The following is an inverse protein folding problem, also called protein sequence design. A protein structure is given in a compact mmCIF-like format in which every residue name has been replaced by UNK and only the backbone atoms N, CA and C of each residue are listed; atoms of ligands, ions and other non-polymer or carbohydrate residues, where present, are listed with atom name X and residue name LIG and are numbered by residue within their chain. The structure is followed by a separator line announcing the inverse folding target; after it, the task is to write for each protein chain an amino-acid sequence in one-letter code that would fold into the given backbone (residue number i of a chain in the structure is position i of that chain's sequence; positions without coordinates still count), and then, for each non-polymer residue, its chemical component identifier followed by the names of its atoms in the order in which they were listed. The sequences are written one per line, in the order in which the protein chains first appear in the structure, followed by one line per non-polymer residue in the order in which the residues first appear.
data_IF_318440205511
#
_entry.id   IF_318440205511
#
_cell.length_a   1.000
_cell.length_b   1.000
_cell.length_c   1.000
_cell.angle_alpha   90.00
_cell.angle_beta   90.00
_cell.angle_gamma   90.00
#
_symmetry.space_group_name_H-M   'P 1'
#
loop_
_entity.id
_entity.type
_entity.pdbx_description
1 polymer ?
#
# COMPACT_ATOMS: atom_id res chain seq x y z
N UNK A 1 -4.52 1.05 -10.62
CA UNK A 1 -3.21 1.67 -10.42
C UNK A 1 -2.81 2.34 -11.42
N UNK A 2 -2.21 3.89 -10.78
CA UNK A 2 -1.81 4.83 -11.63
C UNK A 2 -2.38 5.40 -12.89
N UNK A 3 -3.54 5.31 -12.28
CA UNK A 3 -4.76 5.89 -13.50
C UNK A 3 -4.34 7.85 -13.79
N UNK A 4 -4.39 8.12 -12.79
CA UNK A 4 -4.26 9.80 -12.78
C UNK A 4 -3.23 9.97 -13.43
N UNK A 5 -2.10 9.49 -12.94
CA UNK A 5 -1.05 9.62 -14.11
C UNK A 5 -1.07 9.59 -15.27
N UNK A 6 -1.52 8.30 -15.79
CA UNK A 6 -1.84 8.66 -17.33
C UNK A 6 -3.08 9.26 -18.03
N UNK A 7 -3.63 9.25 -17.24
CA UNK A 7 -4.92 10.72 -17.50
C UNK A 7 -4.16 11.82 -17.67
N UNK A 8 -3.17 12.34 -16.51
CA UNK A 8 -2.16 13.69 -16.88
C UNK A 8 -1.49 13.18 -18.44
N UNK A 9 -0.80 12.43 -18.55
CA UNK A 9 -0.20 11.90 -19.96
C UNK A 9 -0.73 12.54 -21.15
N UNK A 10 -2.17 11.23 -21.23
CA UNK A 10 -2.66 11.36 -22.77
C UNK A 10 -3.62 12.74 -22.98
N UNK A 11 -3.81 13.66 -21.72
CA UNK A 11 -4.41 14.77 -22.00
C UNK A 11 -2.99 16.00 -22.41
N UNK A 12 -2.16 15.93 -22.10
CA UNK A 12 -1.07 16.69 -22.54
C UNK A 12 -0.73 16.83 -24.07
N UNK A 13 -0.82 15.37 -24.09
CA UNK A 13 -0.69 14.78 -25.79
C UNK A 13 -1.82 15.31 -26.52
N UNK A 14 -2.76 15.02 -26.57
CA UNK A 14 -3.96 15.51 -27.02
C UNK A 14 -4.40 17.36 -27.00
N UNK A 15 -3.76 17.67 -26.17
CA UNK A 15 -3.98 19.46 -26.42
C UNK A 15 -2.32 19.89 -27.03
N UNK A 16 -0.92 19.15 -27.14
CA UNK A 16 -0.42 19.51 -27.97
C UNK A 16 -0.77 19.23 -29.77
N UNK A 17 -1.71 18.25 -29.77
CA UNK A 17 -1.91 17.70 -31.03
C UNK A 17 -2.90 18.87 -31.66
N UNK A 18 -3.93 19.53 -30.84
CA UNK A 18 -4.84 19.99 -31.18
C UNK A 18 -4.59 21.62 -31.92
N UNK A 19 -3.75 22.17 -30.95
CA UNK A 19 -2.86 23.78 -31.24
C UNK A 19 -1.87 23.63 -32.19
N UNK A 20 -1.82 25.13 -32.43
CA UNK A 20 -0.61 25.63 -33.55
C UNK A 20 0.42 25.80 -32.74
N UNK A 21 1.39 25.04 -33.16
CA UNK A 21 2.71 24.98 -31.73
C UNK A 21 3.83 26.43 -32.44
N UNK A 22 3.00 27.69 -31.21
CA UNK A 22 3.92 28.46 -31.20
C UNK A 22 4.99 28.19 -29.99
N UNK A 23 5.52 29.34 -29.30
CA UNK A 23 6.66 29.22 -27.93
C UNK A 23 5.39 29.25 -26.95
N UNK A 24 4.17 29.81 -26.91
CA UNK A 24 3.66 30.03 -25.92
C UNK A 24 2.56 29.72 -25.74
N UNK A 25 1.85 28.66 -26.84
CA UNK A 25 1.26 27.59 -26.49
C UNK A 25 1.79 26.42 -26.00
N UNK A 26 3.29 26.30 -26.14
CA UNK A 26 3.86 24.72 -25.67
C UNK A 26 3.94 25.33 -23.96
N UNK A 27 4.55 26.47 -23.61
CA UNK A 27 4.46 26.74 -22.44
C UNK A 27 3.23 26.54 -22.03
N UNK A 28 2.41 27.21 -22.10
CA UNK A 28 0.93 26.91 -21.52
C UNK A 28 0.92 25.19 -21.43
N UNK A 29 1.08 24.86 -22.31
CA UNK A 29 0.68 23.28 -21.95
C UNK A 29 1.95 22.50 -21.04
N UNK A 30 2.93 22.90 -21.10
CA UNK A 30 3.80 22.50 -20.64
C UNK A 30 3.55 23.01 -18.52
N UNK A 31 2.78 23.79 -18.33
CA UNK A 31 2.45 24.17 -16.98
C UNK A 31 1.57 23.66 -16.73
N UNK A 32 0.67 23.36 -17.62
CA UNK A 32 -0.85 22.19 -17.46
C UNK A 32 -0.05 20.95 -16.91
N UNK A 33 0.51 20.21 -17.56
CA UNK A 33 1.79 18.60 -17.12
C UNK A 33 2.02 19.44 -16.04
N UNK A 34 3.00 19.96 -15.93
CA UNK A 34 3.62 20.45 -14.45
C UNK A 34 2.63 20.05 -13.08
N UNK A 35 1.78 21.25 -13.10
CA UNK A 35 0.36 21.12 -12.00
C UNK A 35 0.11 19.21 -12.00
N UNK A 36 -0.27 18.54 -13.26
CA UNK A 36 -0.68 17.59 -13.25
C UNK A 36 -0.12 16.62 -12.72
N UNK A 37 1.31 16.38 -12.92
CA UNK A 37 2.19 15.72 -12.34
C UNK A 37 2.45 16.00 -11.20
N UNK A 38 2.26 17.23 -10.28
CA UNK A 38 2.37 17.53 -9.27
C UNK A 38 1.31 16.84 -8.31
N UNK A 39 0.15 16.79 -8.80
CA UNK A 39 -1.12 16.33 -8.36
C UNK A 39 -0.81 14.56 -8.28
N UNK A 40 0.28 14.26 -9.17
CA UNK A 40 0.08 12.85 -9.25
C UNK A 40 1.03 12.16 -8.10
N UNK A 41 1.93 13.32 -7.58
CA UNK A 41 3.08 13.07 -6.79
C UNK A 41 3.99 12.50 -7.16
N UNK A 42 4.32 13.42 -8.35
CA UNK A 42 5.56 13.25 -8.81
C UNK A 42 6.35 14.15 -8.30
N UNK A 43 7.84 14.03 -7.60
CA UNK A 43 8.77 15.14 -7.06
C UNK A 43 8.91 16.43 -8.27
N UNK A 44 8.89 17.37 -7.61
CA UNK A 44 9.69 18.51 -8.43
C UNK A 44 10.48 18.64 -9.65
N UNK A 45 11.58 17.85 -8.52
CA UNK A 45 13.16 18.25 -9.75
C UNK A 45 12.70 16.79 -11.24
N UNK A 46 11.80 15.83 -10.84
CA UNK A 46 11.38 14.95 -11.60
C UNK A 46 10.14 15.65 -12.51
N UNK A 47 9.45 15.98 -12.18
CA UNK A 47 8.74 17.46 -12.95
C UNK A 47 9.81 18.20 -14.13
N UNK A 48 10.34 18.64 -13.33
CA UNK A 48 10.97 19.89 -13.89
C UNK A 48 11.66 19.19 -15.16
N UNK A 49 13.05 17.85 -14.67
CA UNK A 49 13.40 17.12 -15.71
C UNK A 49 12.54 17.16 -16.73
N UNK A 50 10.87 16.13 -16.69
CA UNK A 50 10.50 16.00 -17.90
C UNK A 50 9.94 17.74 -18.75
N UNK A 51 9.70 18.50 -18.07
CA UNK A 51 9.14 19.37 -18.46
C UNK A 51 10.27 20.29 -19.47
N UNK A 52 11.76 19.92 -19.33
CA UNK A 52 13.03 20.52 -20.03
C UNK A 52 13.01 20.05 -21.02
N UNK A 53 12.98 18.33 -20.56
CA UNK A 53 13.18 17.37 -22.41
C UNK A 53 12.34 17.39 -22.94
N UNK A 54 11.21 17.83 -22.78
CA UNK A 54 9.81 17.69 -23.42
C UNK A 54 9.74 19.25 -24.35
N UNK A 55 10.30 20.13 -23.60
CA UNK A 55 10.70 21.57 -24.38
C UNK A 55 11.65 21.31 -25.47
N UNK A 56 12.86 21.08 -24.99
CA UNK A 56 14.15 21.14 -25.61
C UNK A 56 13.32 20.07 -27.39
N UNK A 57 12.36 18.83 -27.13
CA UNK A 57 12.30 18.42 -28.25
C UNK A 57 11.37 18.73 -28.86
N UNK A 58 10.80 19.49 -28.47
CA UNK A 58 9.37 20.34 -29.28
C UNK A 58 10.16 22.04 -29.93
N UNK A 59 10.79 22.31 -29.41
CA UNK A 59 11.31 23.48 -29.99
C UNK A 59 12.28 23.07 -31.14
N UNK A 60 11.49 23.83 -32.13
CA UNK A 60 12.22 23.16 -33.47
C UNK A 60 11.83 22.48 -34.38
N UNK A 61 11.26 21.42 -33.55
CA UNK A 61 10.58 20.16 -34.03
C UNK A 61 9.26 20.10 -35.16
N UNK A 62 9.24 20.25 -36.88
CA UNK A 62 8.23 20.57 -37.50
C UNK A 62 7.75 19.15 -37.40
N UNK A 63 6.80 18.56 -36.89
CA UNK A 63 5.96 17.34 -36.96
C UNK A 63 4.95 17.45 -36.84
N UNK A 64 4.13 16.53 -38.09
CA UNK A 64 2.76 17.03 -38.73
C UNK A 64 2.17 17.22 -37.61
N UNK A 65 0.65 17.82 -37.89
CA UNK A 65 -0.10 17.90 -36.27
C UNK A 65 -0.72 16.56 -36.25
N UNK A 66 -1.05 15.38 -36.90
CA UNK A 66 -1.73 14.00 -36.78
C UNK A 66 -0.22 12.87 -36.20
N UNK A 67 0.65 13.70 -35.97
CA UNK A 67 1.94 12.87 -35.81
C UNK A 67 2.66 13.88 -34.27
N UNK A 68 2.10 14.46 -33.98
CA UNK A 68 2.34 15.40 -32.29
C UNK A 68 2.32 14.62 -31.35
N UNK A 69 0.89 14.01 -31.43
CA UNK A 69 0.54 13.47 -30.13
C UNK A 69 1.57 11.64 -29.44
N UNK A 70 1.36 11.45 -30.97
CA UNK A 70 2.45 9.90 -30.97
C UNK A 70 3.99 10.50 -30.88
N UNK A 71 4.59 11.57 -31.23
CA UNK A 71 5.70 11.90 -30.80
C UNK A 71 5.99 12.65 -29.11
N UNK A 72 5.02 13.33 -29.10
CA UNK A 72 5.12 13.37 -27.16
C UNK A 72 4.86 12.67 -26.64
N UNK A 73 3.84 11.42 -26.78
CA UNK A 73 3.90 10.52 -26.34
C UNK A 73 5.17 9.40 -26.05
N UNK A 74 5.75 9.41 -27.21
CA UNK A 74 7.29 8.83 -27.48
C UNK A 74 8.23 9.35 -26.45
N UNK A 75 8.21 10.71 -26.88
CA UNK A 75 8.85 11.41 -26.06
C UNK A 75 9.49 11.03 -24.66
N UNK A 76 8.10 11.29 -24.14
CA UNK A 76 7.81 10.82 -22.68
C UNK A 76 8.10 9.05 -22.03
N UNK A 77 7.21 8.14 -22.69
CA UNK A 77 8.15 7.10 -22.77
C UNK A 77 10.08 6.92 -22.61
N UNK A 78 10.14 7.41 -23.59
CA UNK A 78 11.75 7.38 -23.73
C UNK A 78 11.95 8.23 -22.46
N UNK A 79 12.43 9.36 -22.40
CA UNK A 79 12.26 10.06 -20.73
C UNK A 79 12.18 8.93 -19.74
N UNK A 80 11.07 8.77 -19.09
CA UNK A 80 11.02 7.80 -17.97
C UNK A 80 11.56 6.51 -18.11
N UNK A 81 11.52 5.99 -19.26
CA UNK A 81 12.38 4.99 -19.82
C UNK A 81 13.57 5.09 -19.14
N UNK A 82 14.21 5.98 -19.62
CA UNK A 82 15.43 6.23 -19.31
C UNK A 82 16.06 6.41 -17.76
N UNK A 83 14.82 7.00 -16.93
CA UNK A 83 15.21 7.42 -15.65
C UNK A 83 15.18 5.95 -14.88
N UNK A 84 14.97 4.91 -15.33
CA UNK A 84 14.46 3.50 -14.85
C UNK A 84 15.70 2.96 -15.49
N UNK A 85 16.04 3.15 -16.72
CA UNK A 85 17.52 2.10 -17.44
C UNK A 85 18.86 2.76 -16.65
N UNK A 86 18.82 3.96 -15.91
CA UNK A 86 19.82 4.32 -15.01
C UNK A 86 19.87 3.49 -13.60
N UNK A 87 19.19 2.71 -13.55
CA UNK A 87 18.82 2.27 -12.33
C UNK A 87 19.53 0.44 -12.62
N UNK A 88 20.23 0.30 -11.93
CA UNK A 88 20.86 -1.28 -12.10
C UNK A 88 19.85 -2.05 -12.02
N UNK A 89 19.73 -2.89 -13.02
CA UNK A 89 18.94 -4.34 -13.10
C UNK A 89 19.04 -5.44 -12.03
N UNK A 90 17.96 -6.06 -11.21
CA UNK A 90 18.01 -6.40 -10.25
C UNK A 90 17.67 -7.96 -10.37
N UNK A 91 18.64 -8.84 -9.75
CA UNK A 91 17.62 -10.06 -9.66
C UNK A 91 17.75 -10.61 -8.12
N UNK A 92 16.95 -10.93 -7.48
CA UNK A 92 17.05 -10.89 -6.10
C UNK A 92 17.37 -12.42 -5.87
N UNK A 93 16.45 -13.52 -7.01
CA UNK A 93 16.96 -14.90 -6.33
C UNK A 93 18.29 -15.41 -7.03
N UNK A 94 18.26 -14.92 -8.29
CA UNK A 94 19.89 -15.32 -8.95
C UNK A 94 20.66 -14.55 -7.70
N UNK A 95 21.02 -13.58 -7.30
CA UNK A 95 21.89 -12.69 -6.52
C UNK A 95 22.03 -13.59 -5.03
N UNK A 96 21.17 -14.56 -4.52
CA UNK A 96 21.12 -15.19 -3.78
C UNK A 96 21.76 -16.39 -3.75
N UNK A 97 21.57 -17.03 -4.90
CA UNK A 97 21.46 -18.47 -5.16
C UNK A 97 23.35 -18.20 -5.28
N UNK A 98 23.70 -17.35 -5.99
CA UNK A 98 25.06 -17.03 -6.17
C UNK A 98 25.97 -16.84 -5.31
N UNK A 99 25.17 -16.18 -3.99
CA UNK A 99 26.21 -16.40 -2.82
C UNK A 99 26.20 -17.28 -2.14
N UNK A 100 24.95 -18.11 -2.32
CA UNK A 100 24.95 -19.30 -0.88
C UNK A 100 25.89 -20.67 -1.17
N UNK A 101 26.33 -20.38 -2.87
CA UNK A 101 27.01 -21.77 -3.52
C UNK A 101 27.96 -21.53 -3.49
N UNK A 102 28.95 -20.30 -2.73
CA UNK A 102 30.10 -19.98 -2.08
C UNK A 102 29.80 -20.52 -0.43
N UNK A 103 29.06 -20.73 0.15
CA UNK A 103 28.55 -21.32 1.49
C UNK A 103 28.99 -20.12 2.62
N UNK A 104 28.19 -18.77 2.01
CA UNK A 104 28.35 -17.60 2.84
C UNK A 104 26.94 -17.10 2.64
N UNK A 105 25.53 -16.63 3.76
CA UNK A 105 24.54 -16.67 3.71
C UNK A 105 24.43 -14.76 2.69
N UNK A 106 22.96 -14.82 2.36
CA UNK A 106 23.11 -13.45 1.61
C UNK A 106 22.02 -12.59 2.60
N UNK A 107 22.87 -11.41 2.96
CA UNK A 107 21.90 -10.23 4.04
C UNK A 107 21.54 -9.32 3.90
N UNK A 108 20.39 -9.27 3.68
CA UNK A 108 19.31 -8.28 3.26
C UNK A 108 18.19 -7.48 4.42
N UNK A 109 19.06 -6.46 4.34
CA UNK A 109 19.04 -5.19 5.72
C UNK A 109 17.48 -4.40 4.97
N UNK A 110 16.39 -4.53 6.16
CA UNK A 110 15.33 -3.69 5.67
C UNK A 110 15.35 -2.39 5.98
N UNK A 111 15.03 -0.96 5.44
CA UNK A 111 15.04 -0.19 6.48
C UNK A 111 13.61 0.72 5.87
N UNK A 112 13.49 2.11 6.35
CA UNK A 112 12.35 2.70 6.03
C UNK A 112 11.10 2.97 6.74
N UNK A 113 10.13 3.60 7.07
CA UNK A 113 10.02 4.26 8.52
C UNK A 113 8.89 3.18 8.84
N UNK A 114 8.02 3.49 10.74
CA UNK A 114 7.25 2.80 10.65
C UNK A 114 5.69 3.27 10.12
N UNK A 115 4.83 1.98 9.71
CA UNK A 115 3.88 1.97 8.93
C UNK A 115 3.57 2.10 7.51
N UNK A 116 5.04 1.93 6.83
CA UNK A 116 5.30 1.59 5.63
C UNK A 116 4.95 0.08 5.01
N UNK A 117 4.54 -0.58 6.29
CA UNK A 117 4.20 -2.51 6.25
C UNK A 117 6.08 -2.97 5.81
N UNK A 118 6.88 -2.50 6.56
CA UNK A 118 8.57 -3.32 6.22
C UNK A 118 8.38 -5.08 7.11
N UNK A 119 7.47 -4.98 8.43
CA UNK A 119 7.98 -6.35 8.41
C UNK A 119 6.58 -7.48 8.02
N UNK A 120 6.00 -6.72 7.69
CA UNK A 120 4.96 -7.67 6.50
C UNK A 120 5.54 -7.92 5.29
N UNK A 121 6.55 -7.07 4.71
CA UNK A 121 7.31 -7.01 3.47
C UNK A 121 8.27 -8.05 3.86
N UNK A 122 9.05 -7.95 5.07
CA UNK A 122 10.01 -9.47 5.13
C UNK A 122 9.27 -10.59 5.28
N UNK A 123 8.35 -10.88 5.63
CA UNK A 123 7.47 -11.95 5.75
C UNK A 123 7.04 -12.51 4.60
N UNK A 124 6.72 -11.11 3.15
CA UNK A 124 6.43 -11.87 2.01
C UNK A 124 7.66 -11.99 1.37
N UNK A 125 9.06 -11.18 1.12
CA UNK A 125 10.04 -11.89 1.08
C UNK A 125 10.50 -13.01 1.25
N UNK A 126 10.11 -13.40 2.90
CA UNK A 126 10.44 -15.11 3.29
C UNK A 126 9.70 -15.90 2.54
N UNK A 127 8.28 -15.91 2.37
CA UNK A 127 7.62 -16.77 1.68
C UNK A 127 7.87 -16.74 0.27
N UNK A 128 8.15 -15.90 -0.23
CA UNK A 128 8.70 -15.77 -2.00
C UNK A 128 10.23 -16.69 -1.92
N UNK A 129 11.10 -16.28 -0.78
CA UNK A 129 12.27 -17.45 -0.58
C UNK A 129 11.93 -18.72 -0.62
N UNK A 130 11.54 -19.16 0.79
CA UNK A 130 11.13 -20.30 0.47
C UNK A 130 10.19 -21.31 -0.50
N UNK A 131 9.34 -20.56 -1.10
CA UNK A 131 8.76 -21.37 -2.21
C UNK A 131 9.54 -21.58 -3.79
N UNK A 132 10.79 -20.50 -3.69
CA UNK A 132 11.86 -20.59 -4.64
C UNK A 132 13.13 -21.72 -3.86
N UNK A 133 12.52 -22.20 -2.80
CA UNK A 133 13.64 -23.08 -1.94
C UNK A 133 14.98 -22.73 -1.50
N UNK A 134 14.73 -21.34 -1.22
CA UNK A 134 15.93 -20.81 -0.43
C UNK A 134 15.93 -20.86 0.95
N UNK A 135 16.24 -21.16 2.10
CA UNK A 135 16.35 -20.95 3.16
C UNK A 135 16.53 -20.06 4.06
N UNK A 136 15.76 -19.37 5.14
CA UNK A 136 15.47 -17.81 5.81
C UNK A 136 15.84 -18.46 6.55
N UNK A 137 16.49 -17.36 7.50
CA UNK A 137 16.46 -16.86 8.87
C UNK A 137 16.28 -15.56 9.26
N UNK A 138 15.57 -14.95 10.29
CA UNK A 138 14.60 -13.70 10.56
C UNK A 138 15.89 -13.34 11.41
N UNK A 139 15.90 -11.88 11.64
CA UNK A 139 16.62 -10.88 12.46
C UNK A 139 15.61 -9.95 12.93
N UNK A 140 15.42 -9.73 14.25
CA UNK A 140 14.50 -8.64 14.94
C UNK A 140 15.14 -7.62 15.60
N UNK A 141 15.82 -7.00 14.48
CA UNK A 141 16.66 -5.86 15.05
C UNK A 141 15.77 -4.24 14.96
N UNK A 142 14.85 -4.21 15.16
CA UNK A 142 13.62 -3.66 16.12
C UNK A 142 13.97 -3.81 17.52
N UNK A 143 14.64 -3.48 18.34
CA UNK A 143 15.08 -4.20 19.73
C UNK A 143 13.62 -3.24 20.44
N UNK A 144 13.28 -1.97 19.91
CA UNK A 144 12.83 -0.94 20.74
C UNK A 144 11.51 -1.22 20.87
N UNK A 145 10.51 -1.72 20.00
CA UNK A 145 9.17 -1.84 19.94
C UNK A 145 8.74 -3.73 19.85
N UNK A 146 8.55 -3.55 21.01
CA UNK A 146 8.01 -5.51 21.86
C UNK A 146 6.51 -5.74 20.57
N UNK A 147 5.96 -4.70 20.46
CA UNK A 147 4.93 -4.99 19.31
C UNK A 147 5.28 -5.81 18.05
N UNK A 148 6.86 -4.85 17.74
CA UNK A 148 6.87 -5.67 16.14
C UNK A 148 7.78 -6.41 16.18
N UNK A 149 8.79 -6.90 17.44
CA UNK A 149 8.92 -8.30 17.68
C UNK A 149 7.84 -9.40 17.45
N UNK A 150 7.19 -9.12 18.25
CA UNK A 150 5.67 -10.01 18.58
C UNK A 150 5.01 -10.54 16.86
N UNK A 151 4.66 -9.29 16.03
CA UNK A 151 4.30 -9.33 14.86
C UNK A 151 5.06 -10.20 13.78
N UNK A 152 6.33 -10.16 13.72
CA UNK A 152 7.34 -10.37 13.39
C UNK A 152 7.34 -11.89 13.85
N UNK A 153 7.41 -12.10 15.10
CA UNK A 153 7.39 -14.16 15.84
C UNK A 153 5.89 -14.23 14.94
N UNK A 154 4.86 -13.99 15.11
CA UNK A 154 3.41 -14.75 14.72
C UNK A 154 4.05 -14.75 13.18
N UNK A 155 4.53 -13.71 12.08
CA UNK A 155 4.52 -14.17 10.88
C UNK A 155 6.21 -15.54 10.88
N UNK A 156 6.64 -15.56 11.96
CA UNK A 156 7.90 -16.10 11.60
C UNK A 156 7.22 -17.58 12.00
N UNK A 157 6.97 -18.14 13.21
CA UNK A 157 6.16 -18.95 13.52
C UNK A 157 5.28 -19.71 12.22
N UNK A 158 4.10 -18.67 11.70
CA UNK A 158 2.85 -19.00 10.82
C UNK A 158 3.73 -19.70 9.54
N UNK A 159 4.90 -19.50 8.97
CA UNK A 159 6.27 -19.52 7.78
C UNK A 159 6.79 -20.67 8.73
N UNK A 160 7.24 -20.80 9.60
CA UNK A 160 7.88 -22.21 10.20
C UNK A 160 9.43 -21.79 10.00
N UNK A 161 9.65 -20.60 10.38
CA UNK A 161 10.92 -19.79 10.07
C UNK A 161 11.97 -19.55 11.65
N UNK A 162 13.17 -19.79 11.65
CA UNK A 162 13.96 -18.96 13.03
C UNK A 162 13.76 -17.73 12.88
N UNK A 163 12.86 -17.26 13.90
CA UNK A 163 13.18 -15.78 14.16
C UNK A 163 14.79 -15.95 15.43
N UNK A 164 15.40 -14.79 15.48
CA UNK A 164 16.73 -14.44 16.14
C UNK A 164 16.40 -12.98 16.60
N UNK A 165 16.28 -13.08 17.81
CA UNK A 165 15.76 -11.64 18.66
C UNK A 165 16.47 -12.27 20.24
N UNK A 166 16.31 -11.03 21.00
CA UNK A 166 17.35 -10.71 22.06
C UNK A 166 16.42 -9.95 23.16
N UNK A 167 16.53 -9.73 23.94
CA UNK A 167 15.86 -8.94 24.90
C UNK A 167 15.63 -7.69 24.73
N UNK A 168 14.21 -6.78 25.29
CA UNK A 168 13.98 -5.71 24.96
C UNK A 168 15.42 -4.58 25.09
N UNK A 169 15.48 -3.63 24.29
CA UNK A 169 16.66 -2.88 24.15
C UNK A 169 17.99 -3.35 23.95
N UNK A 170 17.59 -4.74 23.46
CA UNK A 170 19.58 -4.94 23.25
C UNK A 170 19.82 -4.21 22.13
N UNK A 171 21.15 -4.43 21.63
CA UNK A 171 21.57 -3.78 20.51
C UNK A 171 21.16 -4.04 18.78
N UNK A 172 20.33 -3.31 18.31
CA UNK A 172 20.10 -3.94 17.33
C UNK A 172 21.17 -4.93 15.72
N UNK A 173 22.30 -4.27 16.19
CA UNK A 173 23.80 -4.95 14.98
C UNK A 173 23.72 -6.22 16.11
N UNK A 174 23.89 -6.97 17.44
CA UNK A 174 24.15 -7.40 18.00
C UNK A 174 23.09 -8.67 17.65
N UNK A 175 22.01 -7.85 17.10
CA UNK A 175 20.51 -9.43 16.79
C UNK A 175 20.81 -9.72 15.49
N UNK A 176 21.36 -8.92 14.63
CA UNK A 176 21.79 -9.57 13.07
C UNK A 176 23.10 -10.03 12.89
N UNK A 177 23.97 -9.71 13.62
CA UNK A 177 25.38 -10.44 14.23
C UNK A 177 25.05 -11.67 14.55
N UNK A 178 24.03 -12.23 15.56
CA UNK A 178 23.70 -13.70 16.39
C UNK A 178 22.70 -14.12 14.57
N UNK A 179 22.55 -13.74 14.52
CA UNK A 179 21.31 -14.01 12.94
C UNK A 179 22.28 -14.50 11.34
N UNK A 180 23.41 -13.52 11.59
CA UNK A 180 24.22 -14.24 10.71
C UNK A 180 25.45 -15.50 11.05
N UNK A 181 25.62 -15.05 12.79
CA UNK A 181 26.11 -16.87 12.84
C UNK A 181 25.69 -17.79 13.11
N UNK A 182 24.16 -17.56 12.93
CA UNK A 182 23.30 -18.79 13.03
C UNK A 182 23.06 -18.79 12.15
N UNK A 183 22.78 -18.50 10.76
CA UNK A 183 23.12 -18.80 9.44
C UNK A 183 24.00 -19.44 8.94
N UNK A 184 25.20 -19.00 9.32
CA UNK A 184 26.74 -20.16 8.81
C UNK A 184 26.73 -21.21 9.38
N UNK A 185 26.05 -21.38 10.82
CA UNK A 185 26.78 -22.53 11.75
C UNK A 185 25.12 -23.57 11.05
N UNK A 186 24.10 -23.05 10.52
CA UNK A 186 23.43 -24.14 10.04
C UNK A 186 22.90 -23.73 8.56
N UNK A 187 23.94 -23.76 7.84
CA UNK A 187 24.26 -23.36 6.48
C UNK A 187 22.73 -22.76 5.72
N UNK A 188 22.09 -21.68 6.30
CA UNK A 188 20.96 -21.25 5.97
C UNK A 188 21.25 -20.22 4.47
N UNK A 189 20.76 -20.35 3.67
CA UNK A 189 20.85 -19.26 2.64
C UNK A 189 20.54 -17.46 2.53
N UNK A 190 19.69 -17.88 3.30
CA UNK A 190 19.40 -15.95 3.50
C UNK A 190 19.00 -15.58 4.82
N UNK A 191 19.53 -14.58 5.45
CA UNK A 191 19.29 -13.81 6.44
C UNK A 191 18.37 -12.38 6.62
N UNK A 192 16.96 -12.31 6.79
CA UNK A 192 16.67 -11.02 6.46
C UNK A 192 16.24 -10.26 7.79
N UNK A 193 16.92 -8.95 7.71
CA UNK A 193 17.24 -7.90 9.21
C UNK A 193 15.85 -7.38 9.51
N UNK A 194 15.01 -7.30 10.15
CA UNK A 194 13.92 -6.42 10.38
C UNK A 194 14.36 -4.94 11.18
N UNK A 195 14.90 -4.06 10.78
CA UNK A 195 15.27 -2.70 10.99
C UNK A 195 14.21 -1.95 12.12
N UNK A 196 14.52 -1.42 13.23
CA UNK A 196 13.56 -0.04 13.63
C UNK A 196 13.16 1.16 12.66
N UNK A 197 12.19 1.58 12.29
CA UNK A 197 11.35 2.52 11.40
C UNK A 197 11.18 3.86 12.02
N UNK A 198 11.72 4.55 12.96
CA UNK A 198 10.75 6.06 13.41
C UNK A 198 12.11 6.97 12.99
N UNK A 199 11.28 7.78 11.64
CA UNK A 199 11.85 8.58 10.89
C UNK A 199 12.28 10.12 11.00
N UNK A 200 11.06 10.63 11.67
CA UNK A 200 11.01 11.80 12.42
C UNK A 200 12.12 12.03 13.06
N UNK A 201 12.69 13.06 12.32
CA UNK A 201 13.91 13.82 13.24
C UNK A 201 14.65 12.79 14.27
N UNK A 202 14.90 11.50 13.97
CA UNK A 202 15.78 10.94 14.99
C UNK A 202 17.19 10.29 14.13
N UNK A 203 18.44 11.74 14.63
CA UNK A 203 19.31 10.92 14.29
C UNK A 203 20.33 9.47 14.47
N UNK A 204 19.50 9.13 15.64
CA UNK A 204 19.55 7.60 16.31
C UNK A 204 19.37 6.36 15.35
N UNK A 205 18.20 7.03 14.69
CA UNK A 205 17.72 5.89 13.91
C UNK A 205 18.74 5.28 12.56
N UNK A 206 19.37 6.54 11.68
CA UNK A 206 20.08 6.60 10.98
C UNK A 206 21.58 6.05 11.53
N UNK A 207 22.07 6.15 12.56
CA UNK A 207 23.24 5.96 13.28
C UNK A 207 23.34 4.60 13.68
N UNK A 208 21.92 3.81 14.19
CA UNK A 208 21.49 2.37 14.14
C UNK A 208 21.88 1.57 13.11
N UNK A 209 21.24 1.95 11.84
CA UNK A 209 21.40 1.41 10.48
C UNK A 209 22.76 1.26 9.82
N UNK A 210 23.57 2.12 9.91
CA UNK A 210 24.93 2.21 9.69
C UNK A 210 25.84 1.56 10.50
N UNK A 211 24.99 1.66 11.88
CA UNK A 211 26.15 0.54 12.80
C UNK A 211 25.93 -1.17 12.39
N UNK A 212 24.51 -1.21 11.75
CA UNK A 212 23.82 -2.73 11.77
C UNK A 212 24.90 -2.95 10.00
N UNK A 213 24.96 -1.95 9.64
CA UNK A 213 26.17 -1.91 8.13
C UNK A 213 27.10 -2.23 8.25
N UNK A 214 27.56 -1.37 9.20
CA UNK A 214 29.14 -1.58 9.73
C UNK A 214 29.78 -2.76 10.40
N UNK A 215 28.65 -3.73 11.38
CA UNK A 215 28.77 -5.04 12.01
C UNK A 215 28.62 -6.03 10.89
N UNK A 216 27.32 -6.38 10.23
CA UNK A 216 27.44 -7.19 9.39
C UNK A 216 27.48 -7.22 7.76
N UNK A 217 27.51 -5.46 7.25
CA UNK A 217 27.90 -5.72 5.95
C UNK A 217 26.97 -6.20 5.40
N UNK A 218 25.30 -5.99 4.89
CA UNK A 218 24.51 -6.21 4.20
C UNK A 218 24.83 -6.10 2.73
N UNK A 219 24.55 -7.77 1.92
CA UNK A 219 24.96 -7.69 0.75
C UNK A 219 23.54 -6.50 -0.23
N UNK A 220 22.44 -6.13 0.64
CA UNK A 220 21.79 -6.06 0.13
C UNK A 220 20.86 -4.97 1.06
N UNK A 221 20.71 -3.27 0.56
CA UNK A 221 19.81 -2.98 2.02
C UNK A 221 18.41 -2.76 0.98
N UNK A 222 17.64 -2.73 1.37
CA UNK A 222 15.97 -2.32 0.93
C UNK A 222 15.68 -0.95 1.74
N UNK A 223 14.62 -0.46 1.22
CA UNK A 223 13.92 0.69 1.28
C UNK A 223 12.63 0.19 1.17
N UNK A 224 11.71 0.50 2.58
CA UNK A 224 10.35 0.02 2.11
C UNK A 224 9.57 1.25 2.63
N UNK A 225 8.47 1.62 1.52
CA UNK A 225 7.78 2.73 1.35
C UNK A 225 6.46 2.87 1.44
N UNK A 226 5.75 3.45 1.77
CA UNK A 226 4.67 3.48 1.75
C UNK A 226 4.00 4.05 0.12
N UNK A 227 3.19 3.60 -0.87
CA UNK A 227 2.89 4.13 -2.34
C UNK A 227 2.02 5.41 -1.93
N UNK A 228 0.61 5.28 -1.39
CA UNK A 228 0.11 6.64 -0.41
C UNK A 228 0.29 7.45 0.07
N UNK A 229 1.71 7.30 0.59
CA UNK A 229 1.87 8.58 1.36
C UNK A 229 2.94 9.73 0.13
N UNK A 230 2.88 9.12 -1.27
CA UNK A 230 3.02 10.14 -2.71
C UNK A 230 4.74 10.46 -2.16
N UNK A 231 4.75 11.40 -2.28
CA UNK A 231 6.01 12.58 -2.26
C UNK A 231 6.59 12.67 -0.33
N UNK A 232 5.80 12.40 0.70
CA UNK A 232 6.10 12.11 2.41
C UNK A 232 7.06 10.94 1.95
N UNK A 233 6.79 9.99 0.96
CA UNK A 233 7.63 8.81 0.88
C UNK A 233 9.04 8.83 0.06
N UNK A 234 8.98 10.13 -1.00
CA UNK A 234 10.17 10.08 -1.89
C UNK A 234 10.92 10.97 -1.02
N UNK A 235 10.68 11.43 -0.50
CA UNK A 235 11.43 12.91 0.72
C UNK A 235 11.98 11.42 1.63
N UNK A 236 11.26 10.64 2.01
CA UNK A 236 12.11 9.27 2.71
C UNK A 236 13.02 8.91 2.39
N UNK A 237 12.74 8.14 1.15
CA UNK A 237 13.85 7.49 0.35
C UNK A 237 14.84 8.65 0.03
N UNK A 238 14.96 9.46 -0.32
CA UNK A 238 16.06 10.56 -0.57
C UNK A 238 17.02 10.69 1.17
N UNK A 239 15.95 10.73 2.15
CA UNK A 239 17.14 10.90 3.06
C UNK A 239 17.90 9.44 3.99
N UNK A 240 17.07 8.27 3.80
CA UNK A 240 17.76 7.27 3.82
C UNK A 240 18.50 7.01 3.01
N UNK A 241 18.84 7.47 1.38
CA UNK A 241 19.52 7.07 0.38
C UNK A 241 20.81 7.93 0.84
N UNK A 242 20.45 8.95 1.46
CA UNK A 242 21.78 9.94 1.52
C UNK A 242 22.82 9.30 3.06
N UNK A 243 21.95 8.54 3.68
CA UNK A 243 22.49 7.90 5.11
C UNK A 243 23.08 6.69 4.71
N UNK A 244 22.12 5.66 4.33
CA UNK A 244 22.37 4.51 4.13
C UNK A 244 22.86 4.08 3.02
N UNK A 245 22.36 4.50 1.93
CA UNK A 245 22.66 4.60 0.19
C UNK A 245 22.09 2.94 0.24
N UNK A 246 20.73 2.55 -0.15
CA UNK A 246 20.23 1.62 0.11
C UNK A 246 20.05 1.35 -1.77
N UNK A 247 20.01 -0.52 -1.91
CA UNK A 247 20.42 -0.65 -2.93
C UNK A 247 19.02 -0.52 -3.73
N UNK A 248 17.84 -0.79 -3.21
CA UNK A 248 16.72 -0.77 -4.06
C UNK A 248 15.08 -0.51 -2.87
N UNK A 249 14.14 -1.00 -4.02
CA UNK A 249 13.19 -0.06 -2.95
C UNK A 249 11.56 -0.97 -2.81
N UNK A 250 10.99 -1.17 -1.84
CA UNK A 250 9.70 -2.14 -1.72
C UNK A 250 9.03 -0.96 -2.11
N UNK A 251 7.46 -0.98 -2.73
CA UNK A 251 6.72 0.18 -2.22
C UNK A 251 5.43 -0.74 -1.93
N UNK A 252 5.04 -0.60 -0.96
CA UNK A 252 3.69 -1.03 -0.53
C UNK A 252 2.75 -0.55 -0.68
N UNK A 253 0.58 -1.21 -0.65
CA UNK A 253 -0.11 -0.87 -0.65
C UNK A 253 -0.45 -0.05 -2.47
N UNK A 254 0.43 -0.72 -3.35
CA UNK A 254 0.20 -0.19 -4.33
C UNK A 254 -0.82 -0.61 -5.02
N UNK A 255 -1.16 -1.49 -4.81
CA UNK A 255 -3.07 -2.27 -5.12
C UNK A 255 -3.61 -0.54 -4.88
N UNK A 256 -3.65 0.35 -4.08
CA UNK A 256 -4.41 1.52 -3.66
C UNK A 256 -4.03 2.73 -3.96
N UNK A 257 -2.97 2.78 -5.03
CA UNK A 257 -2.10 3.77 -5.44
C UNK A 257 -2.38 3.78 -6.74
N UNK A 258 -3.51 5.06 -6.90
CA UNK A 258 -4.22 5.73 -8.01
C UNK A 258 -3.00 6.78 -8.70
N UNK A 259 -2.20 7.33 -7.94
CA UNK A 259 -1.34 8.44 -8.17
C UNK A 259 0.04 7.88 -9.36
N UNK A 260 0.53 6.97 -8.62
CA UNK A 260 2.16 6.07 -9.06
C UNK A 260 2.93 7.19 -9.38
N UNK A 261 3.19 8.63 -8.79
CA UNK A 261 4.18 9.20 -9.03
C UNK A 261 5.49 8.96 -8.11
N UNK A 262 5.07 8.50 -6.83
CA UNK A 262 6.04 7.88 -5.79
C UNK A 262 6.99 6.73 -6.92
N UNK A 263 6.69 5.96 -6.81
CA UNK A 263 7.83 5.17 -8.28
C UNK A 263 8.44 5.50 -8.82
N UNK A 264 8.04 6.48 -9.67
CA UNK A 264 8.79 7.32 -10.92
C UNK A 264 10.14 7.99 -9.81
N UNK A 265 8.96 8.58 -9.30
CA UNK A 265 9.90 9.82 -7.77
C UNK A 265 11.22 9.21 -7.26
N UNK A 266 11.11 8.14 -6.61
CA UNK A 266 12.04 7.51 -5.97
C UNK A 266 13.09 6.84 -6.85
N UNK A 267 12.93 6.44 -7.77
CA UNK A 267 13.83 5.42 -8.89
C UNK A 267 14.44 6.87 -9.98
N UNK A 268 14.23 8.31 -9.86
CA UNK A 268 14.41 9.39 -10.59
C UNK A 268 15.45 9.99 -9.34
N UNK A 269 14.75 10.59 -8.51
CA UNK A 269 15.60 10.50 -7.29
C UNK A 269 16.95 9.85 -6.20
N UNK A 270 16.83 8.84 -6.40
CA UNK A 270 17.75 7.80 -5.58
C UNK A 270 18.92 6.97 -6.34
N UNK A 271 18.23 7.06 -7.73
CA UNK A 271 19.04 5.76 -8.77
C UNK A 271 19.06 4.45 -8.08
N UNK A 272 18.18 3.84 -7.83
CA UNK A 272 17.90 2.80 -7.30
C UNK A 272 16.84 2.21 -7.43
N UNK A 273 16.53 0.70 -8.04
CA UNK A 273 15.47 0.49 -8.65
C UNK A 273 14.66 -0.34 -7.69
N UNK A 274 12.91 0.24 -8.26
CA UNK A 274 11.51 -0.09 -7.35
C UNK A 274 11.75 -1.64 -7.90
N UNK A 275 12.25 -3.11 -6.76
CA UNK A 275 12.20 -4.41 -6.78
C UNK A 275 10.85 -5.20 -7.06
N UNK A 276 10.10 -4.54 -6.13
CA UNK A 276 8.41 -5.42 -5.58
C UNK A 276 7.72 -4.61 -5.56
N UNK A 277 6.28 -4.62 -5.67
CA UNK A 277 5.37 -4.15 -5.24
C UNK A 277 4.33 -4.74 -4.41
N UNK A 278 4.20 -4.21 -2.93
CA UNK A 278 3.28 -4.74 -2.55
C UNK A 278 1.79 -4.60 -2.51
N UNK A 279 1.37 -5.58 -3.12
CA UNK A 279 -0.51 -4.83 -3.49
C UNK A 279 -1.27 -5.93 -2.62
N UNK A 280 -1.60 -5.95 -1.32
CA UNK A 280 -2.46 -6.84 -0.46
C UNK A 280 -1.75 -6.98 0.87
N UNK A 281 -2.39 -8.00 1.80
CA UNK A 281 -2.28 -8.49 2.68
C UNK A 281 -1.67 -9.67 3.00
N UNK A 282 -1.67 -10.48 1.88
CA UNK A 282 -1.50 -12.05 2.12
C UNK A 282 0.45 -12.13 1.77
N UNK A 283 0.18 -13.20 1.97
CA UNK A 283 2.10 -13.66 1.96
C UNK A 283 2.18 -13.44 0.06
N UNK A 284 1.72 -13.48 -0.60
CA UNK A 284 1.79 -13.74 -1.99
C UNK A 284 1.27 -12.06 -2.42
N UNK A 285 0.82 -11.53 -1.94
CA UNK A 285 0.58 -9.88 -2.41
C UNK A 285 1.60 -9.69 -2.95
N UNK A 286 2.94 -9.92 -3.24
CA UNK A 286 4.22 -8.96 -3.81
C UNK A 286 4.67 -9.55 -5.09
N UNK A 287 4.49 -8.40 -5.82
CA UNK A 287 4.34 -8.57 -7.23
C UNK A 287 5.77 -7.82 -7.82
N UNK A 288 6.67 -8.39 -8.76
CA UNK A 288 7.95 -7.88 -9.36
C UNK A 288 8.05 -7.20 -10.09
N UNK A 289 8.47 -5.98 -9.53
CA UNK A 289 8.10 -4.56 -10.48
C UNK A 289 8.60 -4.74 -11.65
N UNK A 290 8.10 -4.51 -12.97
CA UNK A 290 8.22 -4.37 -14.20
C UNK A 290 7.69 -2.61 -15.30
N UNK A 291 8.75 -2.53 -15.55
CA UNK A 291 9.22 -1.20 -16.26
C UNK A 291 7.73 -0.95 -17.12
N UNK A 292 8.52 -1.88 -18.30
CA UNK A 292 7.51 -2.40 -19.38
C UNK A 292 5.61 -2.35 -18.96
N UNK A 293 5.26 -3.26 -18.62
CA UNK A 293 4.20 -2.98 -17.84
C UNK A 293 4.02 -2.09 -16.85
N UNK A 294 4.65 -1.35 -16.09
CA UNK A 294 4.55 0.31 -15.99
C UNK A 294 3.93 1.37 -16.44
N UNK A 295 5.00 1.23 -17.99
CA UNK A 295 4.97 2.50 -18.77
C UNK A 295 3.37 1.83 -19.78
N UNK A 296 3.43 0.49 -20.31
CA UNK A 296 2.08 0.13 -20.26
C UNK A 296 1.11 0.54 -19.65
N UNK A 297 0.83 0.67 -18.72
CA UNK A 297 -0.11 1.14 -17.52
C UNK A 297 -0.59 2.26 -17.76
N UNK A 298 0.88 3.47 -17.66
CA UNK A 298 0.52 4.55 -17.76
C UNK A 298 0.26 5.05 -18.93
N UNK A 299 0.97 4.55 -20.02
CA UNK A 299 0.05 4.94 -21.61
C UNK A 299 -0.26 4.87 -22.68
N UNK A 300 -0.19 3.32 -21.97
CA UNK A 300 -1.55 2.67 -22.98
C UNK A 300 -3.20 3.00 -23.08
N UNK A 301 -3.58 3.60 -21.82
CA UNK A 301 -5.02 3.71 -22.26
C UNK A 301 -5.54 4.28 -22.84
N UNK A 302 -5.23 4.29 -23.99
CA UNK A 302 -6.33 4.96 -25.15
C UNK A 302 -6.73 4.19 -25.87
N UNK A 303 -6.99 2.82 -26.11
CA UNK A 303 -8.00 2.10 -26.62
C UNK A 303 -9.39 1.72 -26.08
N UNK A 304 -9.32 1.40 -25.09
CA UNK A 304 -10.79 0.83 -24.19
C UNK A 304 -12.07 1.89 -24.67
N UNK A 305 -11.37 3.18 -23.57
CA UNK A 305 -12.83 4.00 -23.47
C UNK A 305 -13.66 4.34 -24.35
N UNK A 306 -13.48 4.72 -25.42
CA UNK A 306 -14.23 5.68 -26.29
C UNK A 306 -14.90 4.58 -26.81
N UNK A 307 -15.37 3.61 -26.59
CA UNK A 307 -16.21 2.46 -27.57
C UNK A 307 -17.49 1.77 -26.09
N UNK A 308 -17.65 2.41 -25.25
CA UNK A 308 -18.28 1.95 -23.96
C UNK A 308 -19.30 3.12 -23.62
N UNK A 309 -19.41 4.39 -24.23
CA UNK A 309 -19.83 5.05 -23.96
C UNK A 309 -20.89 5.80 -25.24
N UNK A 310 -21.79 5.01 -25.62
CA UNK A 310 -22.77 5.15 -26.81
C UNK A 310 -23.45 6.04 -25.51
N UNK A 311 -24.42 7.09 -25.88
CA UNK A 311 -25.26 7.91 -24.98
C UNK A 311 -26.12 7.31 -25.50
N UNK A 312 -26.58 6.16 -24.23
CA UNK A 312 -28.03 5.83 -23.63
C UNK A 312 -29.24 6.58 -23.86
N UNK A 313 -29.70 7.10 -24.76
CA UNK A 313 -30.89 8.09 -24.41
C UNK A 313 -31.79 8.19 -23.38
N UNK A 314 -31.86 8.76 -22.85
CA UNK A 314 -33.03 8.79 -21.52
C UNK A 314 -34.70 8.47 -22.01
N UNK A 315 -34.89 7.15 -21.29
CA UNK A 315 -36.20 6.74 -21.28
C UNK A 315 -37.05 7.97 -21.85
N UNK A 316 -37.78 8.59 -22.19
CA UNK A 316 -39.03 9.72 -22.81
C UNK A 316 -40.22 9.02 -21.30
N UNK A 317 -40.78 10.37 -20.40
CA UNK A 317 -41.52 10.40 -19.61
C UNK A 317 -42.51 9.48 -19.99
N UNK A 318 -42.64 8.28 -19.47
CA UNK A 318 -44.02 7.32 -19.52
C UNK A 318 -45.51 8.09 -18.97
N UNK A 319 -46.26 9.00 -19.54
CA UNK A 319 -47.83 9.44 -18.88
C UNK A 319 -48.17 8.39 -18.25
N UNK A 320 -48.41 8.76 -16.93
CA UNK A 320 -49.74 7.73 -16.16
C UNK A 320 -50.82 8.08 -16.74
N UNK A 321 -51.72 7.49 -16.65
CA UNK A 321 -53.21 7.57 -17.16
C UNK A 321 -54.00 8.06 -15.80
N UNK A 322 -54.67 8.97 -16.30
CA UNK A 322 -55.47 9.57 -14.84
C UNK A 322 -56.47 8.84 -14.53
N UNK A 323 -56.91 8.80 -13.61
CA UNK A 323 -58.22 8.01 -12.55
C UNK A 323 -59.02 8.81 -13.12
N UNK A 324 -60.16 7.21 -13.48
CA UNK A 324 -61.05 7.51 -14.04
C UNK A 324 -62.32 7.26 -13.08
N UNK A 325 -63.37 8.47 -12.31
CA UNK A 325 -64.24 8.69 -11.66
C UNK A 325 -64.95 7.11 -11.41
N UNK A 326 -64.75 6.94 -10.08
CA UNK A 326 -66.53 5.79 -9.69
C UNK A 326 -67.77 6.29 -9.64
N UNK A 327 -68.75 6.01 -10.13
CA UNK A 327 -69.78 6.52 -10.06
C UNK A 327 -70.89 6.42 -8.92
N UNK A 328 -71.37 7.23 -8.18
CA UNK A 328 -72.25 7.06 -7.10
C UNK A 328 -73.26 5.74 -6.99
N UNK A 329 -73.77 4.88 -6.33
CA UNK A 329 -74.63 4.36 -5.80
C UNK A 329 -76.07 5.00 -5.71
N UNK A 330 -76.99 4.59 -6.30
CA UNK A 330 -78.27 5.27 -5.86
C UNK A 330 -79.16 4.38 -4.63
N UNK A 331 -79.88 5.24 -4.01
CA UNK A 331 -80.56 4.56 -2.76
C UNK A 331 -81.83 4.40 -3.39
N UNK A 332 -82.58 3.07 -3.15
CA UNK A 332 -83.92 2.92 -3.26
C UNK A 332 -84.38 1.67 -1.94
N UNK A 333 -85.44 1.93 -1.24
CA UNK A 333 -85.92 1.50 0.10
C UNK A 333 -86.82 -0.05 -0.48
N UNK A 334 -87.12 -0.71 -0.16
CA UNK A 334 -87.76 -1.20 1.46
C UNK A 334 -88.05 -2.78 2.41
N UNK A 335 -88.40 -3.07 3.52
CA UNK A 335 -89.49 -3.87 3.95
C UNK A 335 -88.40 -5.27 4.71
N UNK A 336 -88.98 -5.71 5.33
CA UNK A 336 -90.01 -5.51 7.01
C UNK A 336 -89.51 -6.03 7.79
N UNK A 337 -89.58 -6.12 9.34
CA UNK A 337 -89.88 -6.38 10.66
C UNK A 337 -89.36 -8.08 10.84
N UNK A 338 -89.01 -8.27 12.20
CA UNK A 338 -89.62 -8.71 13.31
C UNK A 338 -88.68 -8.90 14.69
N UNK A 339 -88.86 -8.59 15.92
CA UNK A 339 -87.87 -8.97 17.08
C UNK A 339 -88.23 -10.10 17.40
N UNK A 340 -87.28 -10.76 18.58
CA UNK A 340 -87.41 -11.59 20.05
C UNK A 340 -86.31 -12.07 20.29
N UNK A 341 -85.43 -11.22 21.68
CA UNK A 341 -85.60 -11.47 23.16
C UNK A 341 -84.88 -13.32 23.42
N UNK A 342 -83.98 -13.56 24.23
CA UNK A 342 -83.79 -14.12 25.02
C UNK A 342 -83.41 -15.55 25.13
N UNK A 343 -81.79 -15.56 25.86
CA UNK A 343 -81.71 -16.73 26.90
C UNK A 343 -80.74 -17.01 26.68
N UNK A 344 -79.55 -17.53 28.31
CA UNK A 344 -78.52 -18.08 28.28
C UNK A 344 -78.97 -19.11 29.09
N UNK A 345 -78.48 -20.51 29.23
CA UNK A 345 -77.42 -20.82 29.78
C UNK A 345 -75.90 -21.45 29.56
N UNK A 346 -74.83 -21.32 30.32
CA UNK A 346 -72.92 -22.52 30.51
C UNK A 346 -73.22 -23.67 30.13
N UNK A 347 -72.12 -24.36 29.33
CA UNK A 347 -70.96 -25.26 30.22
C UNK A 347 -70.32 -26.11 29.36
N UNK A 348 -68.72 -26.00 29.74
CA UNK A 348 -67.82 -26.99 29.16
C UNK A 348 -67.09 -26.15 28.05
N UNK A 349 -65.53 -25.88 28.26
CA UNK A 349 -64.69 -26.16 29.33
C UNK A 349 -63.07 -26.27 27.99
N UNK A 350 -62.10 -24.97 28.61
CA UNK A 350 -60.90 -25.43 28.49
C UNK A 350 -60.67 -25.57 27.04
N UNK A 351 -59.13 -24.62 26.16
CA UNK A 351 -57.93 -24.40 27.30
C UNK A 351 -57.71 -22.71 26.17
N UNK A 352 -57.72 -22.00 26.59
CA UNK A 352 -56.58 -20.96 26.47
C UNK A 352 -56.14 -19.66 27.70
N UNK A 353 -54.65 -20.27 28.51
CA UNK A 353 -54.17 -18.68 29.54
C UNK A 353 -53.02 -18.83 28.87
N UNK A 354 -52.76 -17.34 29.02
CA UNK A 354 -51.90 -16.77 29.27
C UNK A 354 -50.53 -16.80 28.43
N UNK A 355 -50.00 -16.00 28.21
CA UNK A 355 -48.57 -15.56 28.08
C UNK A 355 -48.50 -13.63 28.31
N UNK A 356 -48.02 -13.31 29.11
CA UNK A 356 -47.70 -11.80 29.65
C UNK A 356 -46.48 -11.69 29.15
N UNK A 357 -45.93 -9.91 28.28
CA UNK A 357 -44.88 -9.20 29.52
C UNK A 357 -43.74 -9.48 29.12
N UNK A 358 -42.94 -8.60 28.35
CA UNK A 358 -41.68 -8.14 28.45
C UNK A 358 -40.88 -8.36 29.54
N UNK A 359 -39.87 -9.06 30.12
CA UNK A 359 -38.83 -9.11 30.60
C UNK A 359 -37.54 -8.09 30.39
N UNK A 360 -37.44 -6.83 30.64
CA UNK A 360 -36.34 -6.00 31.08
C UNK A 360 -34.83 -6.71 31.62
N UNK A 361 -33.66 -6.64 30.94
CA UNK A 361 -32.74 -7.53 31.25
C UNK A 361 -32.17 -6.63 32.86
N UNK A 362 -31.55 -7.77 33.43
CA UNK A 362 -30.77 -7.33 34.90
C UNK A 362 -29.27 -6.09 34.94
N UNK A 363 -29.31 -5.78 36.11
CA UNK A 363 -27.97 -5.08 35.87
C UNK A 363 -26.73 -6.03 36.09
N UNK A 364 -25.61 -5.49 35.44
CA UNK A 364 -24.37 -6.73 35.53
C UNK A 364 -23.81 -5.94 36.16
N UNK A 365 -23.02 -7.28 37.39
CA UNK A 365 -22.62 -6.96 38.83
C UNK A 365 -20.70 -6.43 38.27
N UNK A 366 -20.53 -5.40 38.32
CA UNK A 366 -18.91 -5.15 38.64
C UNK A 366 -18.29 -6.09 39.66
N UNK A 367 -16.76 -6.78 39.18
CA UNK A 367 -16.43 -7.61 39.78
C UNK A 367 -15.59 -6.58 40.86
N UNK A 368 -14.94 -7.19 41.92
CA UNK A 368 -14.55 -6.48 43.44
C UNK A 368 -13.03 -6.45 43.07
N UNK A 369 -12.22 -5.33 43.72
CA UNK A 369 -10.84 -4.86 43.42
C UNK A 369 -9.82 -6.09 43.88
N UNK A 370 -8.97 -6.87 43.04
CA UNK A 370 -7.63 -7.29 43.61
C UNK A 370 -6.81 -6.55 43.93
N UNK A 371 -6.36 -6.70 45.60
CA UNK A 371 -5.53 -6.39 46.13
C UNK A 371 -4.42 -6.55 46.24
N UNK A 372 -3.57 -5.83 45.41
CA UNK A 372 -2.25 -6.00 45.61
C UNK A 372 -1.08 -6.57 47.22
N UNK A 373 -0.62 -7.59 46.70
CA UNK A 373 0.33 -7.09 48.19
C UNK A 373 1.75 -6.45 48.60
N UNK A 374 1.62 -5.86 49.53
CA UNK A 374 2.56 -5.05 49.91
C UNK A 374 4.16 -5.07 49.72
N UNK A 375 4.70 -4.26 49.77
CA UNK A 375 6.58 -4.40 48.88
C UNK A 375 6.95 -4.65 50.10
N UNK A 376 7.58 -6.36 49.98
CA UNK A 376 8.92 -6.49 51.12
C UNK A 376 10.31 -5.54 51.42
N UNK A 377 10.24 -5.04 52.44
CA UNK A 377 11.29 -3.87 52.58
C UNK A 377 12.43 -5.18 52.52
N UNK A 378 13.56 -4.92 51.57
CA UNK A 378 14.56 -5.28 51.67
C UNK A 378 15.20 -4.80 52.62
N UNK A 379 16.61 -5.47 53.87
CA UNK A 379 17.16 -4.87 55.20
C UNK A 379 18.45 -4.30 54.07
N UNK A 380 18.53 -3.07 54.93
CA UNK A 380 20.22 -2.35 54.34
C UNK A 380 21.27 -2.91 54.78
N UNK A 381 22.31 -2.55 53.76
CA UNK A 381 23.31 -2.70 54.03
C UNK A 381 24.43 -2.72 55.19
N UNK A 382 24.49 -3.70 55.57
CA UNK A 382 25.64 -3.17 56.97
C UNK A 382 27.19 -2.81 56.37
N UNK A 383 27.19 -1.70 56.90
CA UNK A 383 29.18 -0.88 56.61
C UNK A 383 29.81 -1.50 57.55
N UNK A 384 30.82 -2.50 57.04
CA UNK A 384 32.07 -2.79 57.72
C UNK A 384 32.95 -1.99 56.70
#
# INVERSE_FOLDING_TARGET
MFEKLSKTFSNVAKSLGEKELNEKDIEGTLSQLEISLLESDVAVEVVDDIKSDLKEKLIGTKVNRKEIIDFVKKSLIQNISNMFDEAPSFDLLSNIKSKADSQDPYLILFVGINGTGKTTTIAKIASLLQKNKISVVVAASDTFRAGAIEQLREHTNRLNLKLVAQNYGSDPAAVARDALLYAKSHKVDCVLIDSAGRMQTNKNLMEQIEKISKVVNPDLKIFVGDSLAGNDTVSQAREFHKHTTFDGAILTKSDADARGGAALSIVAVTKTPVIYLGIGQEYDDLELFNKDKFLEVVFGMDEEIESIVEPVAEPEPVVEPEPVAEPEPVVTKTSEIITASEDIPEFFLEKEKQLPTESTPEPVVEPEPVVEPEPVVEPEPVVE
#
